data_IF_893527598327
#
_entry.id   IF_893527598327
#
_cell.length_a   1.000
_cell.length_b   1.000
_cell.length_c   1.000
_cell.angle_alpha   90.00
_cell.angle_beta   90.00
_cell.angle_gamma   90.00
#
_symmetry.space_group_name_H-M   'P 1'
#
loop_
_entity.id
_entity.type
_entity.pdbx_description
1 polymer ?
#
# COMPACT_ATOMS: atom_id res chain seq x y z
N UNK A 1 69.80 -5.77 -13.72
CA UNK A 1 69.49 -6.06 -14.78
C UNK A 1 68.62 -7.70 -14.15
N UNK A 2 67.44 -7.69 -14.88
CA UNK A 2 66.51 -6.98 -15.63
C UNK A 2 65.22 -7.49 -15.36
N UNK A 3 64.37 -6.84 -15.69
CA UNK A 3 63.07 -6.50 -15.63
C UNK A 3 62.40 -7.62 -16.10
N UNK A 4 60.64 -7.85 -15.15
CA UNK A 4 59.70 -8.39 -16.19
C UNK A 4 59.56 -9.57 -17.35
N UNK A 5 58.28 -10.57 -16.42
CA UNK A 5 57.24 -10.46 -17.19
C UNK A 5 55.77 -11.30 -16.16
N UNK A 6 55.08 -10.12 -16.89
CA UNK A 6 53.81 -10.78 -16.18
C UNK A 6 53.10 -11.88 -16.56
N UNK A 7 52.34 -12.69 -15.65
CA UNK A 7 51.03 -13.42 -16.34
C UNK A 7 50.35 -13.60 -15.49
N UNK A 8 48.95 -13.24 -15.12
CA UNK A 8 48.08 -13.30 -14.52
C UNK A 8 47.61 -14.81 -15.00
N UNK A 9 47.12 -15.10 -13.65
CA UNK A 9 46.03 -16.72 -13.52
C UNK A 9 45.77 -16.51 -12.05
N UNK A 10 44.31 -15.00 -11.75
CA UNK A 10 43.71 -15.93 -10.42
C UNK A 10 42.11 -16.50 -10.88
N UNK A 11 41.98 -17.77 -10.56
CA UNK A 11 41.03 -18.51 -10.48
C UNK A 11 40.27 -17.93 -9.45
N UNK A 12 39.42 -16.75 -9.69
CA UNK A 12 38.39 -16.94 -8.25
C UNK A 12 36.82 -16.87 -9.40
N UNK A 13 36.49 -18.43 -8.84
CA UNK A 13 35.14 -18.95 -9.49
C UNK A 13 34.09 -18.59 -8.47
N UNK A 14 33.59 -17.11 -8.65
CA UNK A 14 32.69 -16.21 -8.50
C UNK A 14 31.13 -17.10 -8.78
N UNK A 15 31.18 -18.07 -8.58
CA UNK A 15 29.45 -19.03 -8.47
C UNK A 15 28.64 -17.88 -7.76
N UNK A 16 28.32 -16.99 -9.16
CA UNK A 16 27.00 -16.37 -8.55
C UNK A 16 25.51 -17.22 -8.63
N UNK A 17 25.34 -17.54 -7.95
CA UNK A 17 24.00 -17.78 -6.81
C UNK A 17 23.14 -16.72 -7.17
N UNK A 18 21.96 -16.62 -7.90
CA UNK A 18 20.84 -15.74 -8.10
C UNK A 18 20.65 -15.55 -6.86
N UNK A 19 19.80 -14.06 -7.31
CA UNK A 19 19.29 -13.61 -6.42
C UNK A 19 17.88 -13.47 -6.17
N UNK A 20 17.65 -14.43 -5.46
CA UNK A 20 16.08 -15.25 -5.27
C UNK A 20 15.38 -14.31 -5.05
N UNK A 21 14.23 -14.00 -5.52
CA UNK A 21 13.22 -13.05 -4.90
C UNK A 21 12.65 -12.88 -3.95
N UNK A 22 12.33 -11.70 -2.73
CA UNK A 22 12.17 -11.50 -1.85
C UNK A 22 10.84 -12.04 -1.82
N UNK A 23 10.57 -13.10 -1.22
CA UNK A 23 9.37 -13.78 -1.01
C UNK A 23 9.50 -14.23 0.57
N UNK A 24 8.16 -13.16 1.12
CA UNK A 24 7.42 -13.03 2.14
C UNK A 24 8.43 -12.65 3.36
N UNK A 25 8.24 -11.45 3.73
CA UNK A 25 9.05 -10.76 5.12
C UNK A 25 8.62 -11.78 6.44
N UNK A 26 9.67 -12.87 6.27
CA UNK A 26 9.58 -13.54 7.48
C UNK A 26 10.48 -14.06 8.02
N UNK A 27 11.26 -12.58 7.85
CA UNK A 27 12.73 -11.74 8.86
C UNK A 27 12.16 -10.91 9.97
N UNK A 28 10.47 -10.86 10.17
CA UNK A 28 10.29 -9.46 10.93
C UNK A 28 10.42 -9.84 12.67
N UNK A 29 11.19 -10.61 13.13
CA UNK A 29 11.81 -10.65 14.77
C UNK A 29 13.26 -10.46 14.81
N UNK A 30 14.04 -10.60 13.62
CA UNK A 30 15.70 -10.48 13.89
C UNK A 30 16.00 -9.52 13.22
N UNK A 31 15.76 -8.84 12.00
CA UNK A 31 16.56 -8.50 11.11
C UNK A 31 16.57 -6.77 11.05
N UNK A 32 15.68 -6.29 11.26
CA UNK A 32 15.15 -5.17 11.77
C UNK A 32 15.71 -4.26 13.08
N UNK A 33 16.13 -4.70 13.93
CA UNK A 33 16.88 -4.31 15.11
C UNK A 33 18.53 -3.84 15.43
N UNK A 34 19.15 -3.79 13.95
CA UNK A 34 20.37 -3.45 13.98
C UNK A 34 20.73 -2.15 14.79
N UNK A 35 19.61 -1.38 15.21
CA UNK A 35 20.40 0.12 15.06
C UNK A 35 19.63 0.18 16.72
N UNK A 36 18.96 -0.45 17.04
CA UNK A 36 18.39 -0.23 18.62
C UNK A 36 18.85 -1.69 19.78
N UNK A 37 19.59 -2.39 18.93
CA UNK A 37 20.07 -3.61 20.02
C UNK A 37 21.21 -2.88 20.30
N UNK A 38 21.92 -3.37 21.94
CA UNK A 38 22.59 -3.47 22.79
C UNK A 38 23.90 -4.13 21.66
N UNK A 39 24.95 -3.21 21.04
CA UNK A 39 26.16 -4.28 20.40
C UNK A 39 26.52 -5.54 21.49
N UNK A 40 26.99 -6.31 20.62
CA UNK A 40 27.88 -7.82 21.31
C UNK A 40 28.76 -7.16 22.77
N UNK A 41 29.62 -6.20 21.93
CA UNK A 41 30.91 -5.23 22.81
C UNK A 41 30.27 -4.99 24.14
N UNK A 42 29.46 -4.48 24.14
CA UNK A 42 28.81 -4.03 25.38
C UNK A 42 28.16 -5.10 26.48
N UNK A 43 27.90 -6.00 26.22
CA UNK A 43 27.20 -7.21 26.99
C UNK A 43 28.44 -7.23 28.27
N UNK A 44 29.52 -7.77 27.97
CA UNK A 44 30.71 -7.80 29.22
C UNK A 44 30.70 -6.41 30.10
N UNK A 45 30.92 -5.66 29.47
CA UNK A 45 31.17 -4.26 29.63
C UNK A 45 29.92 -3.82 31.08
N UNK A 46 28.28 -4.23 30.29
CA UNK A 46 27.09 -3.90 31.15
C UNK A 46 27.30 -4.89 32.43
N UNK A 47 27.75 -5.87 32.06
CA UNK A 47 27.84 -6.70 33.15
C UNK A 47 29.16 -6.73 34.51
N UNK A 48 30.18 -5.73 34.32
CA UNK A 48 30.87 -4.96 34.77
C UNK A 48 30.44 -4.10 35.06
N UNK A 49 29.85 -2.95 35.02
CA UNK A 49 29.12 -2.04 35.41
C UNK A 49 28.51 -2.22 36.27
N UNK A 50 27.56 -2.95 36.20
CA UNK A 50 26.53 -4.01 36.97
C UNK A 50 27.54 -4.12 38.45
N UNK A 51 28.35 -5.00 38.42
CA UNK A 51 28.88 -5.32 39.21
C UNK A 51 29.85 -4.71 40.29
N UNK A 52 30.05 -3.31 39.98
CA UNK A 52 31.08 -1.88 40.29
C UNK A 52 29.66 -1.52 41.42
N UNK A 53 28.37 -1.28 40.39
CA UNK A 53 28.10 -0.09 40.49
C UNK A 53 26.44 -0.42 41.55
N UNK A 54 26.20 -1.99 41.44
CA UNK A 54 24.42 -2.04 42.20
C UNK A 54 24.73 -2.36 43.35
N UNK A 55 26.05 -2.66 44.37
CA UNK A 55 25.88 -2.76 45.77
C UNK A 55 25.22 -4.12 46.14
N UNK A 56 24.37 -4.40 47.32
CA UNK A 56 23.61 -5.40 47.47
C UNK A 56 22.07 -5.02 47.07
N UNK A 57 21.50 -6.38 46.80
CA UNK A 57 20.43 -6.06 46.06
C UNK A 57 19.38 -5.97 47.49
N UNK A 58 18.83 -4.40 47.17
CA UNK A 58 17.84 -4.57 47.97
C UNK A 58 16.47 -3.63 47.20
N UNK A 59 15.47 -4.30 47.11
CA UNK A 59 13.76 -4.25 47.11
C UNK A 59 12.85 -4.27 48.18
N UNK A 60 12.30 -2.77 48.22
CA UNK A 60 10.97 -2.81 48.87
C UNK A 60 9.78 -3.05 47.84
N UNK A 61 9.16 -4.11 48.59
CA UNK A 61 7.81 -4.52 47.94
C UNK A 61 6.57 -3.68 48.17
N UNK A 62 7.07 -3.15 49.07
CA UNK A 62 5.77 -1.95 49.37
C UNK A 62 5.92 -0.48 48.09
N UNK A 63 7.31 -0.17 47.42
CA UNK A 63 7.57 0.92 46.33
C UNK A 63 7.48 -0.09 45.15
N UNK A 64 6.56 -0.17 44.36
CA UNK A 64 6.29 -0.17 42.97
C UNK A 64 5.85 0.78 42.10
N UNK A 65 6.14 0.74 41.09
CA UNK A 65 5.33 1.56 39.68
C UNK A 65 4.17 1.00 39.48
N UNK A 66 3.69 2.60 39.45
CA UNK A 66 1.85 1.55 39.07
C UNK A 66 2.01 1.09 37.58
N UNK A 67 0.96 0.72 37.70
CA UNK A 67 0.55 -0.07 35.83
C UNK A 67 0.14 0.88 35.37
N UNK A 68 0.69 0.80 34.01
CA UNK A 68 0.19 1.51 32.84
C UNK A 68 -1.47 1.78 32.90
N UNK A 69 -2.30 2.68 31.97
CA UNK A 69 -3.48 2.07 32.22
C UNK A 69 -3.85 1.02 31.55
N UNK A 70 -5.03 0.31 32.19
CA UNK A 70 -5.66 -1.15 31.12
C UNK A 70 -5.82 -0.74 29.88
N UNK A 71 -5.82 -1.23 29.08
CA UNK A 71 -6.37 -0.75 27.54
C UNK A 71 -6.16 0.72 27.07
N UNK A 72 -5.43 0.89 27.35
CA UNK A 72 -5.27 2.80 27.08
C UNK A 72 -4.39 2.68 25.68
N UNK A 73 -5.04 2.93 24.43
CA UNK A 73 -4.22 2.66 23.31
C UNK A 73 -3.10 4.08 23.05
N UNK A 74 -3.28 4.91 24.24
CA UNK A 74 -1.56 5.88 24.04
C UNK A 74 -0.67 4.90 24.15
N UNK A 75 -0.55 3.58 25.24
CA UNK A 75 0.44 2.68 25.37
C UNK A 75 1.19 2.23 24.56
N UNK A 76 0.52 2.37 23.09
CA UNK A 76 1.07 1.95 22.07
C UNK A 76 2.52 2.83 21.62
N UNK A 77 2.38 4.24 21.91
CA UNK A 77 3.71 5.10 21.55
C UNK A 77 4.49 4.58 22.59
N UNK A 78 4.72 3.75 23.85
CA UNK A 78 5.87 3.69 24.43
C UNK A 78 6.51 2.44 23.75
N UNK A 79 5.64 1.71 22.98
CA UNK A 79 6.71 0.68 22.17
C UNK A 79 7.68 0.82 21.34
N UNK A 80 8.05 -0.34 20.75
CA UNK A 80 9.08 0.17 19.37
C UNK A 80 8.15 0.18 18.12
N UNK A 81 8.78 0.70 16.98
CA UNK A 81 8.21 0.57 15.86
C UNK A 81 7.70 -0.21 15.31
N UNK A 82 8.33 -1.34 15.25
CA UNK A 82 7.94 -2.91 14.43
C UNK A 82 6.46 -3.02 15.59
N UNK A 83 6.84 -3.38 16.92
CA UNK A 83 5.74 -3.71 17.82
C UNK A 83 4.15 -2.69 17.11
N UNK A 84 4.38 -1.43 17.55
CA UNK A 84 3.65 -0.63 16.56
C UNK A 84 2.74 -1.29 15.30
N UNK A 85 3.39 -1.23 14.47
CA UNK A 85 3.61 -2.11 13.57
C UNK A 85 2.46 -3.03 13.41
N UNK A 86 2.96 -4.36 14.24
CA UNK A 86 2.07 -5.70 14.59
C UNK A 86 0.82 -5.25 15.22
N UNK A 87 0.96 -4.60 16.17
CA UNK A 87 -0.60 -4.70 16.97
C UNK A 87 -1.85 -3.61 15.82
N UNK A 88 -1.41 -2.50 15.00
CA UNK A 88 -2.22 -1.86 14.00
C UNK A 88 -2.01 -2.60 12.62
N UNK A 89 -1.73 -3.33 12.35
CA UNK A 89 -1.91 -4.06 11.19
C UNK A 89 -2.92 -4.89 11.19
N UNK A 90 -2.75 -5.85 13.03
CA UNK A 90 -3.19 -6.32 13.09
C UNK A 90 -5.23 -6.07 13.92
N UNK A 91 -4.81 -4.49 13.92
CA UNK A 91 -6.23 -4.03 14.41
C UNK A 91 -7.19 -3.77 13.32
N UNK A 92 -6.40 -3.17 11.84
CA UNK A 92 -6.99 -3.10 10.63
C UNK A 92 -7.60 -4.19 9.77
N UNK A 93 -6.48 -5.77 9.72
CA UNK A 93 -7.00 -6.36 9.62
C UNK A 93 -8.03 -7.23 10.24
N UNK A 94 -8.21 -7.07 11.18
CA UNK A 94 -9.52 -7.66 12.36
C UNK A 94 -10.80 -6.83 11.88
N UNK A 95 -10.77 -5.69 11.33
CA UNK A 95 -11.88 -5.08 10.26
C UNK A 95 -12.55 -5.25 8.79
N UNK A 96 -11.72 -6.54 8.64
CA UNK A 96 -11.77 -6.38 6.99
C UNK A 96 -11.99 -7.71 6.58
N UNK A 97 -13.23 -7.78 6.32
CA UNK A 97 -13.31 -9.43 5.67
C UNK A 97 -14.05 -8.99 4.11
N UNK A 98 -12.80 -10.26 3.54
CA UNK A 98 -12.82 -10.81 1.92
C UNK A 98 -13.46 -11.43 1.56
N UNK A 99 -14.77 -11.53 1.30
CA UNK A 99 -15.86 -12.54 0.11
C UNK A 99 -15.91 -12.41 -1.07
N UNK A 100 -16.73 -13.70 -1.56
CA UNK A 100 -16.74 -13.59 -3.01
C UNK A 100 -18.11 -13.30 -3.48
N UNK A 101 -18.79 -12.31 -3.87
CA UNK A 101 -19.93 -12.59 -4.34
C UNK A 101 -20.18 -13.61 -6.05
N UNK A 102 -20.76 -14.39 -5.91
CA UNK A 102 -20.04 -15.34 -6.74
C UNK A 102 -22.15 -15.23 -7.88
N UNK A 103 -21.53 -14.43 -9.09
CA UNK A 103 -23.03 -14.84 -9.62
C UNK A 103 -23.80 -15.95 -9.84
N UNK A 104 -25.02 -15.56 -9.46
CA UNK A 104 -25.91 -17.17 -9.18
C UNK A 104 -25.60 -17.98 -10.57
N UNK A 105 -25.05 -18.67 -10.29
CA UNK A 105 -24.93 -19.90 -11.53
C UNK A 105 -25.42 -21.33 -11.39
N UNK A 106 -26.65 -21.05 -11.21
CA UNK A 106 -27.84 -22.44 -11.19
C UNK A 106 -27.75 -22.44 -13.25
N UNK A 107 -26.71 -23.96 -13.52
CA UNK A 107 -27.09 -24.41 -14.72
C UNK A 107 -27.97 -23.95 -15.82
N UNK A 108 -28.09 -23.03 -16.73
CA UNK A 108 -29.62 -22.86 -17.35
C UNK A 108 -28.82 -22.82 -18.35
N UNK A 109 -28.74 -23.34 -19.90
CA UNK A 109 -27.93 -23.24 -21.18
C UNK A 109 -29.07 -22.52 -21.94
N UNK A 110 -29.67 -20.87 -21.84
CA UNK A 110 -29.79 -20.24 -22.90
C UNK A 110 -29.63 -18.60 -22.88
N UNK A 111 -28.96 -18.23 -24.46
CA UNK A 111 -29.28 -17.37 -24.68
C UNK A 111 -28.22 -16.04 -24.21
N UNK A 112 -27.57 -15.83 -25.77
CA UNK A 112 -27.29 -14.47 -25.80
C UNK A 112 -27.39 -13.21 -25.74
N UNK A 113 -27.04 -12.32 -24.92
CA UNK A 113 -27.85 -10.95 -24.60
C UNK A 113 -27.23 -10.44 -23.53
N UNK A 114 -25.79 -10.21 -23.28
CA UNK A 114 -25.56 -9.06 -22.43
C UNK A 114 -25.70 -8.41 -21.19
N UNK A 115 -25.94 -9.50 -20.17
CA UNK A 115 -25.35 -8.92 -18.70
C UNK A 115 -25.19 -10.30 -17.94
N UNK A 116 -23.86 -11.06 -18.40
CA UNK A 116 -23.46 -12.08 -17.37
C UNK A 116 -23.14 -11.21 -16.33
N UNK A 117 -24.18 -11.92 -15.27
CA UNK A 117 -23.07 -12.10 -13.52
C UNK A 117 -22.05 -12.38 -13.63
N UNK A 118 -20.87 -11.33 -13.39
CA UNK A 118 -19.58 -12.03 -13.29
C UNK A 118 -19.04 -12.07 -11.76
N UNK A 119 -18.37 -13.01 -11.44
CA UNK A 119 -17.71 -12.97 -10.13
C UNK A 119 -17.09 -11.94 -9.88
N UNK A 120 -17.58 -11.78 -8.54
CA UNK A 120 -16.95 -10.34 -7.71
C UNK A 120 -16.08 -11.12 -6.53
N UNK A 121 -15.32 -9.56 -6.11
CA UNK A 121 -14.96 -9.84 -4.35
C UNK A 121 -15.19 -8.81 -4.21
N UNK A 122 -16.04 -8.94 -3.18
CA UNK A 122 -16.50 -7.65 -1.94
C UNK A 122 -15.56 -7.59 -0.49
N UNK A 123 -15.12 -6.61 -0.32
CA UNK A 123 -13.96 -5.97 0.38
C UNK A 123 -15.09 -5.63 1.67
N UNK A 124 -15.53 -5.86 3.20
CA UNK A 124 -16.32 -5.30 3.76
C UNK A 124 -15.63 -4.56 5.19
N UNK A 125 -16.32 -3.89 5.49
CA UNK A 125 -16.02 -3.33 7.43
C UNK A 125 -16.85 -4.96 7.79
N UNK A 126 -15.98 -5.14 9.02
CA UNK A 126 -15.99 -6.17 10.52
C UNK A 126 -16.48 -5.27 11.27
N UNK A 127 -17.50 -4.25 11.66
CA UNK A 127 -17.64 -3.29 12.75
C UNK A 127 -19.05 -3.43 13.37
N UNK A 128 -19.54 -4.96 13.39
CA UNK A 128 -20.64 -4.84 14.20
C UNK A 128 -21.72 -6.04 13.99
N UNK A 129 -22.33 -6.71 14.53
CA UNK A 129 -23.46 -7.71 14.75
C UNK A 129 -24.71 -7.50 12.91
N UNK A 130 -24.16 -6.63 12.25
CA UNK A 130 -24.63 -6.26 10.90
C UNK A 130 -24.17 -5.87 9.87
N UNK A 131 -23.43 -6.38 9.69
CA UNK A 131 -22.31 -6.17 8.42
C UNK A 131 -22.97 -5.66 7.43
N UNK A 132 -22.95 -4.46 7.00
CA UNK A 132 -23.40 -3.31 6.07
C UNK A 132 -22.24 -3.02 5.05
N UNK A 133 -20.92 -1.87 5.55
CA UNK A 133 -20.32 -1.18 4.92
C UNK A 133 -19.58 -2.24 3.50
N UNK A 134 -19.89 -1.37 2.66
CA UNK A 134 -18.96 -1.82 1.47
C UNK A 134 -18.19 -0.70 1.19
N UNK A 135 -16.74 -1.37 1.73
CA UNK A 135 -15.30 -0.96 0.88
C UNK A 135 -14.61 -0.42 -0.23
N UNK A 136 -15.14 -1.73 -1.32
CA UNK A 136 -14.52 -2.06 -2.36
C UNK A 136 -15.58 -3.31 -2.69
N UNK A 137 -15.99 -3.38 -4.12
CA UNK A 137 -16.29 -3.90 -4.95
C UNK A 137 -15.58 -4.47 -6.33
N UNK A 138 -14.85 -5.16 -6.68
CA UNK A 138 -14.15 -5.34 -7.82
C UNK A 138 -15.05 -6.32 -8.66
N UNK A 139 -15.08 -6.68 -9.96
CA UNK A 139 -15.41 -7.65 -10.76
C UNK A 139 -13.99 -8.23 -11.39
N UNK A 140 -14.37 -9.27 -11.59
CA UNK A 140 -13.25 -10.40 -12.43
C UNK A 140 -13.68 -10.21 -13.85
N UNK A 141 -12.66 -9.35 -14.49
CA UNK A 141 -12.83 -9.42 -15.72
C UNK A 141 -12.28 -10.61 -17.04
N UNK A 142 -13.24 -10.81 -17.69
CA UNK A 142 -12.75 -11.69 -19.21
C UNK A 142 -11.24 -11.57 -19.42
N UNK A 143 -11.16 -12.98 -20.22
CA UNK A 143 -9.87 -13.01 -20.64
C UNK A 143 -9.86 -12.61 -21.98
N UNK A 144 -10.94 -11.79 -22.82
CA UNK A 144 -11.24 -11.16 -23.80
C UNK A 144 -10.68 -9.88 -23.57
N UNK A 145 -10.84 -9.54 -22.49
CA UNK A 145 -10.99 -8.03 -22.06
C UNK A 145 -9.44 -7.83 -21.90
N UNK A 146 -8.50 -9.38 -20.90
CA UNK A 146 -7.28 -8.94 -21.17
C UNK A 146 -6.22 -9.44 -22.33
N UNK A 147 -7.01 -10.36 -23.06
CA UNK A 147 -6.48 -10.26 -24.30
C UNK A 147 -6.47 -8.99 -25.24
N UNK A 148 -6.90 -8.01 -25.36
CA UNK A 148 -7.18 -6.86 -25.72
C UNK A 148 -6.37 -5.82 -25.30
N UNK A 149 -5.71 -5.75 -23.97
CA UNK A 149 -5.02 -5.25 -23.45
C UNK A 149 -3.38 -5.58 -23.95
N UNK A 150 -3.61 -7.04 -24.31
CA UNK A 150 -1.85 -7.15 -24.93
C UNK A 150 -0.90 -5.82 -25.58
N UNK A 151 -1.56 -5.24 -26.28
CA UNK A 151 -1.10 -4.12 -27.36
C UNK A 151 -0.25 -2.95 -26.48
N UNK A 152 -0.66 -2.44 -25.09
CA UNK A 152 -0.11 -2.05 -24.44
C UNK A 152 1.36 -2.62 -23.69
N UNK A 153 1.28 -3.69 -23.59
CA UNK A 153 2.69 -4.03 -23.52
C UNK A 153 3.39 -4.01 -24.14
N UNK A 154 3.29 -4.09 -25.56
CA UNK A 154 4.36 -4.05 -26.57
C UNK A 154 4.49 -2.37 -26.84
N UNK A 155 3.46 -1.60 -26.58
CA UNK A 155 3.48 0.22 -26.92
C UNK A 155 4.34 0.41 -25.88
N UNK A 156 4.45 -0.22 -24.33
CA UNK A 156 5.11 0.12 -23.32
C UNK A 156 6.34 -0.20 -23.22
N UNK A 157 6.40 -0.98 -24.40
CA UNK A 157 7.96 -1.70 -24.10
C UNK A 157 9.23 -0.70 -24.48
N UNK A 158 9.15 0.18 -25.32
CA UNK A 158 10.13 1.30 -25.50
C UNK A 158 10.52 1.64 -24.37
N UNK A 159 9.54 2.21 -23.43
CA UNK A 159 9.86 3.14 -22.35
C UNK A 159 10.95 2.41 -21.42
N UNK A 160 11.18 1.03 -21.37
CA UNK A 160 11.64 -0.30 -20.40
C UNK A 160 13.33 0.50 -19.96
N UNK A 161 13.82 0.82 -20.99
CA UNK A 161 15.22 1.38 -20.88
C UNK A 161 15.12 2.70 -19.55
N UNK A 162 14.18 3.70 -19.81
CA UNK A 162 14.02 4.71 -19.47
C UNK A 162 13.78 4.98 -17.87
N UNK A 163 12.50 4.13 -18.15
CA UNK A 163 11.92 3.52 -16.53
C UNK A 163 12.60 2.70 -15.66
N UNK A 164 13.33 1.55 -15.82
CA UNK A 164 14.06 0.93 -15.51
C UNK A 164 14.46 1.03 -14.01
N UNK A 165 15.46 2.04 -13.84
CA UNK A 165 15.82 2.40 -12.68
C UNK A 165 14.33 2.80 -11.92
N UNK A 166 13.67 3.68 -12.13
CA UNK A 166 11.91 3.75 -11.35
C UNK A 166 11.66 2.04 -11.05
N UNK A 167 11.40 1.75 -12.22
CA UNK A 167 10.57 0.23 -11.62
C UNK A 167 12.07 -0.72 -11.14
N UNK A 168 12.96 -0.58 -10.49
CA UNK A 168 14.00 -1.21 -10.02
C UNK A 168 13.38 -0.85 -8.37
N UNK A 169 13.49 0.73 -8.28
CA UNK A 169 13.20 1.27 -7.15
C UNK A 169 11.79 0.95 -5.86
N UNK A 170 11.18 0.84 -7.39
CA UNK A 170 9.45 0.60 -6.71
C UNK A 170 9.52 -1.40 -6.31
N UNK A 171 10.10 -1.73 -6.33
CA UNK A 171 10.24 -3.09 -6.05
C UNK A 171 10.29 -3.33 -4.60
N UNK A 172 10.62 -2.36 -3.93
CA UNK A 172 11.15 -2.26 -2.75
C UNK A 172 10.49 -1.21 -1.92
N UNK A 173 10.77 0.06 -2.78
CA UNK A 173 10.33 1.36 -1.68
C UNK A 173 9.71 2.57 -2.69
N UNK A 174 8.14 2.34 -2.76
CA UNK A 174 7.49 3.29 -3.18
C UNK A 174 7.25 4.70 -2.83
N UNK A 175 7.86 4.65 -1.24
CA UNK A 175 7.53 5.63 -0.67
C UNK A 175 8.65 6.82 -1.25
N UNK A 176 9.90 6.38 -1.43
CA UNK A 176 10.86 7.83 -1.86
C UNK A 176 10.38 8.08 -2.82
N UNK A 177 9.44 7.75 -3.95
CA UNK A 177 9.09 8.61 -5.19
C UNK A 177 7.74 9.68 -4.77
N UNK A 178 6.90 9.44 -3.25
CA UNK A 178 6.31 10.33 -2.73
C UNK A 178 7.26 11.23 -2.11
N UNK A 179 8.19 11.15 -1.06
CA UNK A 179 9.16 11.81 -0.45
C UNK A 179 9.05 13.07 -1.41
N UNK A 180 9.64 12.85 -2.64
CA UNK A 180 9.84 13.85 -3.48
C UNK A 180 9.19 14.91 -3.99
N UNK A 181 8.42 14.78 -3.98
CA UNK A 181 6.92 15.75 -3.78
C UNK A 181 6.37 16.24 -2.68
N UNK A 182 6.69 15.44 -1.26
CA UNK A 182 6.14 16.23 -0.17
C UNK A 182 7.46 16.43 0.98
N UNK A 183 7.47 17.17 2.04
CA UNK A 183 9.03 17.43 2.44
C UNK A 183 8.58 16.27 3.60
N UNK A 184 8.79 15.03 3.76
CA UNK A 184 8.75 13.63 4.52
C UNK A 184 9.98 14.00 4.93
N UNK A 185 10.69 14.46 5.63
CA UNK A 185 11.75 14.54 6.48
C UNK A 185 11.35 13.37 7.67
N UNK A 186 12.36 12.23 7.94
CA UNK A 186 12.17 11.00 8.79
C UNK A 186 12.64 11.44 10.17
N UNK A 187 13.20 13.40 10.06
CA UNK A 187 13.51 13.52 11.49
C UNK A 187 11.86 14.61 11.98
N UNK A 188 11.35 15.09 11.09
CA UNK A 188 10.17 15.64 11.50
C UNK A 188 8.27 15.35 10.92
N UNK A 189 9.08 13.90 10.32
CA UNK A 189 7.69 13.40 9.81
C UNK A 189 7.50 12.05 10.52
N UNK A 190 8.40 11.33 10.94
CA UNK A 190 8.17 10.30 11.73
C UNK A 190 7.12 9.13 12.33
N UNK A 191 6.10 10.06 12.44
CA UNK A 191 4.40 8.99 13.07
C UNK A 191 4.01 8.62 11.52
N UNK A 192 3.93 10.18 10.66
CA UNK A 192 3.57 10.30 9.04
C UNK A 192 4.25 8.58 8.28
N UNK A 193 5.37 8.63 8.31
CA UNK A 193 5.96 7.80 7.99
C UNK A 193 5.90 6.00 8.31
N UNK A 194 5.48 5.99 9.48
CA UNK A 194 5.34 4.92 10.90
C UNK A 194 3.94 4.35 10.38
N UNK A 195 2.65 5.74 10.34
CA UNK A 195 1.76 5.45 10.03
C UNK A 195 1.28 4.51 8.45
N UNK A 196 2.37 5.50 7.69
CA UNK A 196 2.19 4.96 6.02
C UNK A 196 2.40 3.50 6.14
N UNK A 197 3.80 3.22 6.42
CA UNK A 197 4.36 1.66 6.60
C UNK A 197 3.01 0.95 7.20
N UNK A 198 2.68 1.23 8.32
CA UNK A 198 1.45 0.15 8.70
C UNK A 198 0.36 -0.03 7.51
N UNK A 199 -0.35 0.98 7.40
CA UNK A 199 -1.25 0.66 6.38
C UNK A 199 -0.84 0.06 5.44
N UNK A 200 0.65 0.27 4.55
CA UNK A 200 0.90 -0.44 3.50
C UNK A 200 1.21 -2.10 3.83
N UNK A 201 1.42 -2.69 4.91
CA UNK A 201 1.31 -3.89 5.46
C UNK A 201 0.20 -4.54 5.65
N UNK A 202 -0.79 -3.67 6.34
CA UNK A 202 -2.27 -3.76 5.88
C UNK A 202 -3.20 -4.00 4.80
N UNK A 203 -2.43 -3.08 3.96
CA UNK A 203 -3.69 -3.04 2.24
C UNK A 203 -2.89 -4.60 1.96
N UNK A 204 -1.47 -5.01 2.00
CA UNK A 204 -0.84 -5.91 1.35
C UNK A 204 -1.48 -6.82 1.85
N UNK A 205 -2.19 -7.44 3.22
CA UNK A 205 -2.76 -8.70 3.85
C UNK A 205 -4.36 -8.44 2.86
N UNK A 206 -4.42 -7.51 2.65
CA UNK A 206 -6.32 -7.37 1.85
C UNK A 206 -5.96 -7.82 0.47
N UNK A 207 -5.03 -7.21 -0.40
CA UNK A 207 -4.98 -7.47 -2.08
C UNK A 207 -4.55 -9.05 -2.44
N UNK A 208 -3.87 -9.47 -1.43
CA UNK A 208 -3.34 -10.80 -1.55
C UNK A 208 -4.48 -11.49 -1.18
N UNK A 209 -5.34 -11.59 -0.32
CA UNK A 209 -6.47 -11.95 -0.80
C UNK A 209 -7.37 -11.95 -1.63
N UNK A 210 -7.81 -10.63 -1.75
CA UNK A 210 -8.79 -9.98 -3.30
C UNK A 210 -7.83 -11.19 -4.54
N UNK A 211 -6.33 -11.11 -4.59
CA UNK A 211 -5.72 -11.68 -5.76
C UNK A 211 -6.29 -13.41 -6.03
N UNK A 212 -5.93 -13.81 -4.78
CA UNK A 212 -6.13 -15.56 -4.05
C UNK A 212 -7.33 -15.55 -4.90
N UNK A 213 -8.62 -14.89 -4.81
CA UNK A 213 -10.12 -14.94 -4.54
C UNK A 213 -10.24 -15.05 -6.20
N UNK A 214 -9.58 -13.91 -7.03
CA UNK A 214 -9.68 -13.49 -8.18
C UNK A 214 -8.96 -14.36 -9.20
N UNK A 215 -7.98 -15.12 -8.93
CA UNK A 215 -7.01 -16.13 -9.86
C UNK A 215 -6.87 -15.83 -11.48
N UNK A 216 -6.53 -14.22 -11.00
CA UNK A 216 -6.10 -13.93 -12.84
C UNK A 216 -4.58 -14.37 -13.24
N UNK A 217 -4.57 -14.69 -14.93
CA UNK A 217 -3.07 -15.06 -15.13
C UNK A 217 -2.77 -13.58 -15.60
N UNK A 218 -1.06 -13.76 -15.20
CA UNK A 218 -0.15 -12.63 -15.67
C UNK A 218 -0.08 -12.76 -17.40
N UNK A 219 -0.01 -11.83 -17.65
CA UNK A 219 0.58 -11.19 -19.00
C UNK A 219 1.26 -12.25 -19.49
N UNK A 220 2.34 -12.98 -19.18
CA UNK A 220 3.37 -13.75 -19.61
C UNK A 220 2.50 -14.94 -20.15
N UNK A 221 1.75 -15.05 -19.06
CA UNK A 221 1.01 -16.56 -19.63
C UNK A 221 0.05 -16.60 -20.77
N UNK A 222 -0.47 -15.58 -21.36
CA UNK A 222 -0.87 -15.25 -22.85
C UNK A 222 -0.47 -15.47 -23.73
N UNK A 223 0.74 -14.91 -24.20
CA UNK A 223 1.99 -15.13 -25.18
C UNK A 223 2.97 -15.14 -25.06
N UNK A 224 4.11 -15.94 -25.36
CA UNK A 224 5.41 -15.97 -25.39
C UNK A 224 6.44 -14.38 -25.70
N UNK A 225 5.96 -13.85 -26.46
CA UNK A 225 6.44 -12.53 -26.92
C UNK A 225 6.38 -11.59 -25.85
N UNK A 226 5.26 -11.67 -24.74
CA UNK A 226 5.30 -10.87 -23.49
C UNK A 226 6.37 -11.83 -22.45
N UNK A 227 7.39 -10.81 -22.96
CA UNK A 227 8.78 -10.86 -22.00
C UNK A 227 8.71 -9.91 -20.66
N UNK A 228 8.74 -9.89 -19.94
CA UNK A 228 9.21 -8.89 -18.51
C UNK A 228 10.25 -8.85 -18.51
N UNK A 229 10.03 -7.57 -18.18
CA UNK A 229 11.60 -6.94 -17.93
C UNK A 229 12.35 -7.60 -16.08
N UNK A 230 11.39 -7.62 -15.39
CA UNK A 230 11.59 -8.38 -14.06
C UNK A 230 11.01 -9.59 -13.88
N UNK A 231 11.37 -10.01 -12.77
CA UNK A 231 10.65 -11.77 -12.10
C UNK A 231 8.89 -11.69 -12.07
N UNK A 232 8.63 -12.58 -12.70
CA UNK A 232 6.86 -12.49 -12.30
C UNK A 232 6.79 -13.03 -11.51
N UNK A 233 6.03 -11.85 -10.17
CA UNK A 233 5.58 -12.98 -9.20
C UNK A 233 5.07 -14.23 -9.22
N UNK A 234 4.99 -15.01 -8.68
CA UNK A 234 4.52 -16.28 -8.66
C UNK A 234 2.69 -15.73 -8.13
N UNK A 235 1.93 -14.83 -7.93
CA UNK A 235 0.97 -14.61 -7.38
C UNK A 235 -0.10 -13.90 -8.48
N UNK A 236 -1.52 -13.64 -7.99
CA UNK A 236 -1.94 -13.49 -9.10
C UNK A 236 -2.08 -12.11 -9.92
N UNK A 237 -2.56 -12.21 -10.73
CA UNK A 237 -1.91 -10.17 -11.52
C UNK A 237 -2.93 -8.94 -11.27
N UNK A 238 -4.69 -9.63 -10.77
CA UNK A 238 -5.46 -8.53 -10.45
C UNK A 238 -6.12 -8.94 -8.89
N UNK A 239 -6.53 -7.84 -8.60
CA UNK A 239 -5.33 -6.44 -9.01
C UNK A 239 -4.56 -6.14 -8.72
N UNK A 240 -3.81 -4.93 -9.62
CA UNK A 240 -2.54 -4.63 -9.71
C UNK A 240 -2.27 -4.19 -7.48
N UNK A 241 -0.89 -4.88 -7.25
CA UNK A 241 -0.39 -4.88 -5.70
C UNK A 241 -0.14 -3.31 -5.59
N UNK A 242 1.28 -2.83 -6.40
CA UNK A 242 1.73 -1.91 -6.74
C UNK A 242 0.77 -0.36 -6.97
N UNK A 243 -0.29 -0.67 -7.78
CA UNK A 243 -1.18 0.37 -7.79
C UNK A 243 -1.85 0.51 -6.71
N UNK A 244 -2.81 -0.59 -6.10
CA UNK A 244 -3.78 -0.97 -4.94
C UNK A 244 -2.46 0.54 -3.47
N UNK A 245 -1.40 -0.02 -3.53
CA UNK A 245 -0.52 0.72 -2.31
C UNK A 245 0.22 1.79 -2.86
N UNK A 246 0.44 2.45 -3.91
CA UNK A 246 0.34 3.39 -4.42
C UNK A 246 -0.49 4.59 -4.95
N UNK A 247 -1.97 4.26 -4.91
CA UNK A 247 -3.37 4.90 -4.82
C UNK A 247 -3.77 5.43 -3.19
N UNK A 248 -3.29 4.46 -2.51
CA UNK A 248 -3.14 3.88 -1.03
C UNK A 248 -2.30 5.34 -0.73
N UNK A 249 -1.14 5.42 -0.62
CA UNK A 249 -0.39 5.96 -0.72
C UNK A 249 -0.53 7.87 -0.87
N UNK A 250 -1.14 7.68 -1.95
CA UNK A 250 -1.29 9.26 -2.46
C UNK A 250 -2.62 9.51 -1.49
N UNK A 251 -3.58 8.46 -1.55
CA UNK A 251 -4.79 8.87 -0.66
C UNK A 251 -4.56 9.66 0.90
N UNK A 252 -3.72 8.98 1.51
CA UNK A 252 -3.19 8.90 2.82
C UNK A 252 -2.80 10.47 2.83
N UNK A 253 -1.87 10.70 2.14
CA UNK A 253 -0.77 11.97 2.24
C UNK A 253 -1.61 13.15 1.75
N UNK A 254 -2.89 12.92 0.62
CA UNK A 254 -3.40 13.73 0.00
C UNK A 254 -4.36 14.38 1.55
N UNK A 255 -4.53 13.49 2.48
CA UNK A 255 -5.66 13.67 3.30
C UNK A 255 -4.88 14.97 4.71
N UNK A 256 -3.71 14.19 4.61
CA UNK A 256 -2.68 14.96 5.42
C UNK A 256 -2.36 16.33 5.17
N UNK A 257 -1.68 16.42 3.74
CA UNK A 257 -1.63 17.48 3.19
C UNK A 257 -2.76 18.68 3.23
N UNK A 258 -4.41 17.86 2.92
CA UNK A 258 -5.63 18.49 3.66
C UNK A 258 -5.55 19.26 5.19
N UNK A 259 -5.39 18.59 5.95
CA UNK A 259 -5.72 18.42 7.22
C UNK A 259 -4.69 19.77 7.27
N UNK A 260 -3.37 19.78 7.11
CA UNK A 260 -2.47 21.29 7.22
C UNK A 260 -3.00 22.51 6.76
N UNK A 261 -4.00 22.73 5.72
CA UNK A 261 -4.14 23.91 5.60
C UNK A 261 -4.73 24.87 6.47
N UNK A 262 -4.11 26.12 6.39
CA UNK A 262 -4.63 27.25 7.54
C UNK A 262 -6.57 27.19 7.54
N UNK A 263 -7.04 27.62 8.65
CA UNK A 263 -8.25 28.15 8.20
C UNK A 263 -8.03 29.47 8.82
N UNK A 264 -8.83 30.48 7.86
CA UNK A 264 -8.90 30.45 6.60
C UNK A 264 -8.19 30.02 5.81
N UNK A 265 -8.09 29.57 4.52
CA UNK A 265 -6.86 28.57 3.86
C UNK A 265 -6.72 30.06 2.71
N UNK A 266 -5.19 30.10 2.41
CA UNK A 266 -4.76 31.31 1.91
C UNK A 266 -4.74 31.02 0.23
N UNK A 267 -4.64 32.19 -0.30
CA UNK A 267 -4.73 31.42 -2.20
C UNK A 267 -3.51 30.91 -2.10
N UNK A 268 -1.92 30.84 -1.20
CA UNK A 268 -0.42 30.64 -1.34
C UNK A 268 -0.90 28.83 -0.72
N UNK A 269 -2.08 28.81 0.15
CA UNK A 269 -2.15 27.60 0.58
C UNK A 269 -3.12 26.16 -0.06
N UNK A 270 -4.22 27.19 -1.14
CA UNK A 270 -4.78 26.55 -2.17
C UNK A 270 -4.51 25.68 -3.21
N UNK A 271 -3.69 27.26 -3.30
CA UNK A 271 -2.82 26.52 -4.69
C UNK A 271 -1.38 25.41 -4.76
N UNK A 272 -1.22 25.58 -3.59
CA UNK A 272 0.19 24.43 -2.86
C UNK A 272 -0.60 23.14 -2.80
N UNK A 273 -1.51 23.26 -2.10
CA UNK A 273 -2.63 22.16 -1.77
C UNK A 273 -3.16 21.31 -3.30
N UNK A 274 -3.51 21.83 -4.43
CA UNK A 274 -3.47 21.75 -5.78
C UNK A 274 -2.41 21.12 -6.19
N UNK A 275 -2.28 21.86 -6.56
CA UNK A 275 -0.30 21.12 -7.29
C UNK A 275 0.03 19.67 -6.35
N UNK A 276 -0.17 19.84 -5.13
CA UNK A 276 0.37 18.46 -4.24
C UNK A 276 -0.91 17.34 -4.54
N UNK A 277 -2.00 17.45 -4.33
CA UNK A 277 -3.35 16.52 -4.44
C UNK A 277 -2.87 16.05 -6.20
N UNK A 278 -2.31 16.98 -7.30
CA UNK A 278 -2.11 16.38 -9.07
C UNK A 278 -0.92 15.77 -8.84
N UNK A 279 0.37 15.99 -8.26
CA UNK A 279 1.32 15.32 -7.80
C UNK A 279 1.17 13.94 -7.75
N UNK A 280 0.32 13.77 -6.32
CA UNK A 280 0.28 12.56 -5.71
C UNK A 280 -0.45 11.27 -6.42
N UNK A 281 -1.23 12.13 -7.50
CA UNK A 281 -2.11 11.43 -8.15
C UNK A 281 -1.15 10.70 -9.50
N UNK A 282 -1.15 11.53 -9.87
CA UNK A 282 0.16 11.73 -11.36
C UNK A 282 1.09 10.35 -10.72
N UNK A 283 1.78 10.67 -9.45
CA UNK A 283 3.06 9.71 -9.23
C UNK A 283 2.70 8.24 -8.64
N UNK A 284 1.87 8.22 -7.92
CA UNK A 284 0.49 6.93 -8.24
C UNK A 284 0.04 5.93 -9.29
N UNK A 285 -0.43 6.69 -10.36
CA UNK A 285 -1.04 6.58 -11.73
C UNK A 285 0.83 6.29 -12.59
N UNK A 286 1.88 6.58 -12.29
CA UNK A 286 2.93 6.41 -12.69
C UNK A 286 3.47 5.26 -11.86
N UNK A 287 3.15 4.76 -10.93
CA UNK A 287 4.21 3.79 -10.71
C UNK A 287 3.49 2.29 -10.83
N UNK A 288 1.68 2.54 -11.17
CA UNK A 288 0.89 1.79 -11.34
C UNK A 288 1.21 1.14 -13.14
N UNK A 289 1.53 2.30 -13.83
CA UNK A 289 1.92 2.40 -15.21
C UNK A 289 3.20 1.52 -15.33
N UNK A 290 3.98 1.57 -14.70
CA UNK A 290 5.57 0.86 -14.86
C UNK A 290 5.30 -0.37 -14.55
N UNK A 291 4.05 -1.05 -13.82
CA UNK A 291 3.73 -2.20 -13.76
C UNK A 291 3.47 -2.72 -15.55
N UNK A 292 2.78 -2.14 -16.59
CA UNK A 292 2.37 -2.64 -17.42
C UNK A 292 4.04 -2.23 -18.19
N UNK A 293 5.00 -1.50 -18.70
CA UNK A 293 5.88 -0.84 -18.58
C UNK A 293 6.78 -2.29 -18.58
N UNK A 294 6.81 -2.94 -17.24
CA UNK A 294 7.34 -3.97 -16.71
C UNK A 294 7.00 -4.92 -17.11
N UNK A 295 5.77 -4.99 -18.29
CA UNK A 295 5.56 -6.22 -18.51
C UNK A 295 4.86 -7.54 -18.03
N UNK A 296 4.39 -7.26 -16.16
CA UNK A 296 3.75 -7.96 -15.26
C UNK A 296 2.60 -7.89 -15.05
N UNK A 297 1.91 -6.88 -15.64
CA UNK A 297 0.03 -6.43 -15.33
C UNK A 297 -0.17 -5.93 -16.57
N UNK A 298 -1.57 -5.88 -16.51
CA UNK A 298 -2.57 -5.31 -17.79
C UNK A 298 -3.06 -3.83 -17.21
N UNK A 299 -3.37 -3.09 -18.33
CA UNK A 299 -4.10 -1.57 -17.67
C UNK A 299 -5.05 -1.55 -16.56
N UNK A 300 -5.74 -2.62 -17.20
CA UNK A 300 -7.13 -2.93 -16.09
C UNK A 300 -6.76 -3.60 -14.56
N UNK A 301 -5.68 -4.33 -14.28
CA UNK A 301 -4.99 -4.40 -12.92
C UNK A 301 -5.08 -3.33 -12.30
N UNK A 302 -4.16 -2.46 -13.01
CA UNK A 302 -4.04 -0.96 -12.05
C UNK A 302 -5.19 -0.40 -11.97
N UNK A 303 -6.45 -0.31 -12.70
CA UNK A 303 -7.40 0.55 -12.39
C UNK A 303 -8.15 -0.48 -11.42
N UNK A 304 -8.50 -1.37 -11.61
CA UNK A 304 -8.85 -2.60 -9.87
C UNK A 304 -7.43 -1.85 -8.80
N UNK A 305 -6.69 -2.04 -9.23
CA UNK A 305 -5.53 -1.84 -7.68
C UNK A 305 -6.28 -0.41 -6.95
N UNK A 306 -5.70 0.80 -8.55
CA UNK A 306 -6.26 1.95 -7.79
C UNK A 306 -7.76 2.15 -7.26
N UNK A 307 -8.59 1.61 -7.57
CA UNK A 307 -9.89 1.65 -6.65
C UNK A 307 -10.20 0.78 -4.92
N UNK A 308 -8.92 -0.07 -4.91
CA UNK A 308 -9.39 -0.79 -3.90
C UNK A 308 -8.47 -0.05 -3.04
N UNK A 309 -7.16 0.23 -3.66
CA UNK A 309 -6.15 1.54 -2.73
C UNK A 309 -7.09 2.75 -2.17
N UNK A 310 -7.67 3.46 -3.02
CA UNK A 310 -8.19 4.29 -2.37
C UNK A 310 -9.74 3.94 -1.26
N UNK A 311 -10.25 3.17 -1.90
CA UNK A 311 -11.45 2.51 -0.52
C UNK A 311 -10.64 2.34 0.28
N UNK A 312 -9.37 1.31 0.45
CA UNK A 312 -8.98 0.97 1.82
C UNK A 312 -7.96 2.24 2.53
N UNK A 313 -7.58 3.21 1.80
CA UNK A 313 -7.23 4.56 2.97
C UNK A 313 -8.53 5.02 3.25
N UNK A 314 -9.41 5.10 2.59
CA UNK A 314 -10.39 5.90 3.33
C UNK A 314 -11.25 4.99 4.33
N UNK A 315 -11.21 3.65 3.83
CA UNK A 315 -11.64 3.04 5.46
C UNK A 315 -10.16 2.91 6.68
N UNK A 316 -9.54 3.19 5.92
CA UNK A 316 -8.18 3.38 7.33
C UNK A 316 -8.57 4.19 8.19
N UNK A 317 -8.41 5.57 7.29
CA UNK A 317 -8.60 6.78 7.91
C UNK A 317 -9.77 6.91 8.68
N UNK A 318 -11.16 6.27 8.40
CA UNK A 318 -12.26 6.04 9.11
C UNK A 318 -12.15 5.25 10.44
N UNK A 319 -11.24 4.33 10.38
CA UNK A 319 -10.81 3.49 11.49
C UNK A 319 -9.90 4.51 12.59
N UNK A 320 -9.44 5.16 11.91
CA UNK A 320 -8.34 6.15 12.85
C UNK A 320 -8.93 7.29 13.27
N UNK A 321 -10.60 7.53 13.03
CA UNK A 321 -11.30 8.47 14.09
C UNK A 321 -10.54 9.93 13.01
N UNK A 322 -10.35 10.29 11.79
CA UNK A 322 -10.06 11.17 11.21
C UNK A 322 -11.12 12.00 10.99
N UNK A 323 -11.72 13.27 10.98
CA UNK A 323 -12.18 13.91 11.32
C UNK A 323 -12.19 14.89 9.79
N UNK A 324 -13.03 14.12 8.26
CA UNK A 324 -13.09 14.65 7.20
C UNK A 324 -14.50 13.91 6.86
N UNK A 325 -15.38 15.02 5.77
CA UNK A 325 -16.96 14.66 5.40
C UNK A 325 -16.87 13.72 4.28
N UNK A 326 -15.80 13.40 3.28
CA UNK A 326 -15.56 12.98 2.21
C UNK A 326 -14.76 11.30 2.21
N UNK A 327 -15.32 10.80 3.19
CA UNK A 327 -14.60 9.57 3.31
C UNK A 327 -15.18 8.07 2.34
N UNK A 328 -15.19 7.52 1.39
CA UNK A 328 -16.07 6.47 0.31
C UNK A 328 -15.31 5.49 0.28
N UNK A 329 -15.98 4.48 -0.25
CA UNK A 329 -15.84 3.16 -0.72
C UNK A 329 -15.78 3.05 -2.29
N UNK A 330 -15.34 2.76 -3.18
CA UNK A 330 -16.11 2.34 -4.71
C UNK A 330 -16.14 0.83 -5.03
N UNK A 331 -16.91 1.15 -6.14
CA UNK A 331 -17.16 -0.27 -6.83
C UNK A 331 -15.93 -0.09 -8.29
N UNK A 332 -15.65 -1.18 -8.77
CA UNK A 332 -15.01 -1.23 -10.16
C UNK A 332 -15.97 -2.15 -11.35
N UNK A 333 -16.22 -2.19 -12.28
CA UNK A 333 -16.94 -2.58 -13.46
C UNK A 333 -15.68 -2.69 -14.31
N UNK A 334 -15.27 -3.80 -14.90
CA UNK A 334 -14.17 -4.57 -15.80
C UNK A 334 -14.54 -3.93 -16.97
N UNK A 335 -16.06 -4.60 -17.54
CA UNK A 335 -16.64 -4.30 -18.48
C UNK A 335 -16.49 -2.57 -19.08
N UNK A 336 -17.10 -1.89 -18.16
CA UNK A 336 -17.20 -1.05 -18.50
C UNK A 336 -15.62 0.29 -18.31
N UNK A 337 -14.72 -0.26 -17.99
CA UNK A 337 -13.17 0.42 -18.24
C UNK A 337 -12.95 -0.62 -19.58
N UNK A 338 -13.54 -1.24 -19.84
CA UNK A 338 -12.95 -2.24 -21.27
C UNK A 338 -11.54 -1.97 -21.66
N UNK A 339 -11.52 -3.43 -22.91
CA UNK A 339 -10.29 -4.04 -22.67
C UNK A 339 -9.31 -2.91 -24.22
N UNK A 340 -10.13 -2.00 -24.68
CA UNK A 340 -9.19 -0.63 -25.28
C UNK A 340 -8.50 0.21 -24.63
N UNK A 341 -8.86 0.59 -23.47
CA UNK A 341 -8.74 1.17 -22.56
C UNK A 341 -7.14 1.43 -22.08
N UNK A 342 -6.45 2.55 -21.81
CA UNK A 342 -5.81 2.35 -20.69
C UNK A 342 -5.59 3.11 -19.89
N UNK A 343 -5.05 2.85 -18.70
CA UNK A 343 -4.64 3.25 -16.85
C UNK A 343 -4.02 4.05 -17.08
N UNK A 344 -3.93 5.73 -16.87
CA UNK A 344 -3.27 6.69 -17.08
C UNK A 344 -3.47 7.59 -15.76
N UNK A 345 -2.83 8.29 -15.44
CA UNK A 345 -3.33 9.74 -14.89
C UNK A 345 -4.87 10.45 -15.53
N UNK A 346 -4.94 11.00 -16.32
CA UNK A 346 -6.23 11.45 -17.14
C UNK A 346 -7.19 10.04 -16.88
N UNK A 347 -7.36 9.30 -16.99
CA UNK A 347 -8.14 7.99 -16.89
C UNK A 347 -8.21 7.87 -14.91
N UNK A 348 -7.48 8.18 -14.02
CA UNK A 348 -7.41 7.96 -12.97
C UNK A 348 -8.08 9.81 -12.42
N UNK A 349 -8.48 10.65 -13.70
CA UNK A 349 -8.30 11.89 -12.88
C UNK A 349 -9.90 11.94 -11.61
N UNK A 350 -9.86 12.51 -10.91
CA UNK A 350 -11.15 12.20 -9.95
C UNK A 350 -11.44 11.50 -9.21
N UNK A 351 -10.30 10.21 -9.06
CA UNK A 351 -10.47 9.04 -8.07
C UNK A 351 -10.58 8.73 -6.70
N UNK A 352 -9.16 10.19 -6.49
CA UNK A 352 -9.31 10.88 -5.14
C UNK A 352 -10.67 11.59 -4.51
N UNK A 353 -11.29 11.84 -5.50
CA UNK A 353 -12.86 12.43 -5.03
C UNK A 353 -13.81 11.72 -4.93
N UNK A 354 -14.87 12.58 -4.98
CA UNK A 354 -16.26 11.65 -4.86
C UNK A 354 -16.99 11.18 -6.39
N UNK A 355 -16.17 11.52 -7.13
CA UNK A 355 -16.18 11.21 -8.68
C UNK A 355 -16.47 10.27 -9.44
N UNK A 356 -17.65 9.73 -10.21
CA UNK A 356 -17.37 9.03 -10.82
C UNK A 356 -16.05 8.87 -11.83
N UNK A 357 -15.83 7.44 -12.58
CA UNK A 357 -15.00 7.67 -13.91
C UNK A 357 -14.99 7.09 -14.68
N UNK A 358 -15.08 6.99 -15.85
CA UNK A 358 -15.37 6.82 -17.13
C UNK A 358 -14.17 6.89 -18.15
N UNK A 359 -14.48 5.80 -18.96
CA UNK A 359 -13.56 6.17 -20.37
C UNK A 359 -14.54 6.80 -21.28
N UNK A 360 -13.64 7.49 -22.26
CA UNK A 360 -14.49 8.25 -23.71
C UNK A 360 -15.22 7.55 -23.87
N UNK A 361 -16.40 7.65 -24.09
CA UNK A 361 -17.96 7.18 -24.67
C UNK A 361 -18.06 5.89 -24.00
N UNK A 362 -17.80 5.63 -22.54
CA UNK A 362 -17.87 4.31 -21.74
C UNK A 362 -18.95 4.55 -20.93
N UNK A 363 -19.90 3.91 -20.29
CA UNK A 363 -20.36 3.87 -19.17
C UNK A 363 -19.63 4.10 -17.76
N UNK A 364 -19.52 4.83 -16.75
CA UNK A 364 -18.77 4.45 -15.49
C UNK A 364 -18.23 3.31 -15.18
N UNK A 365 -16.65 3.25 -15.25
CA UNK A 365 -16.19 2.01 -14.72
C UNK A 365 -15.82 1.88 -13.12
N UNK A 366 -16.25 2.84 -12.64
CA UNK A 366 -16.20 3.27 -11.33
C UNK A 366 -16.93 4.24 -10.50
N UNK A 367 -17.55 3.66 -9.29
CA UNK A 367 -18.32 4.45 -8.46
C UNK A 367 -18.07 4.77 -7.43
N UNK A 368 -18.95 5.81 -6.66
CA UNK A 368 -18.69 6.30 -5.29
C UNK A 368 -19.30 5.07 -4.20
N UNK A 369 -19.19 4.67 -3.52
CA UNK A 369 -20.12 3.97 -1.93
C UNK A 369 -20.43 4.83 -1.27
N UNK A 370 -20.60 4.71 -0.49
CA UNK A 370 -21.22 5.14 0.87
C UNK A 370 -20.07 4.40 2.28
N UNK A 371 -19.60 5.05 3.12
CA UNK A 371 -18.83 4.36 4.22
C UNK A 371 -19.67 5.01 5.02
N UNK A 372 -20.53 4.01 5.85
CA UNK A 372 -21.07 4.71 7.19
C UNK A 372 -20.89 3.77 8.69
N UNK A 373 -19.51 3.78 8.40
CA UNK A 373 -18.37 2.68 9.62
C UNK A 373 -18.96 3.65 11.00
N UNK A 374 -19.93 2.90 11.56
CA UNK A 374 -20.06 3.26 13.42
C UNK A 374 -18.78 3.75 13.60
N UNK A 375 -19.09 5.05 14.87
CA UNK A 375 -17.77 5.14 15.49
C UNK A 375 -16.98 4.05 16.37
N UNK A 376 -16.46 3.42 16.16
CA UNK A 376 -16.14 2.05 17.49
C UNK A 376 -15.88 3.00 18.61
N UNK A 377 -16.73 2.60 19.41
CA UNK A 377 -16.43 2.64 20.71
C UNK A 377 -14.79 2.87 21.19
N UNK A 378 -14.24 4.15 21.87
CA UNK A 378 -13.05 3.61 22.49
C UNK A 378 -12.10 4.23 21.11
N UNK A 379 -10.72 4.93 21.85
CA UNK A 379 -10.02 5.36 21.21
C UNK A 379 -8.97 3.77 20.54
N UNK A 380 -8.15 3.70 19.73
CA UNK A 380 -7.46 2.39 19.28
C UNK A 380 -6.45 2.67 19.16
N UNK A 381 -5.42 1.80 18.99
CA UNK A 381 -3.40 2.24 18.77
C UNK A 381 -3.55 2.73 17.44
N UNK A 382 -4.40 1.96 16.46
CA UNK A 382 -4.40 2.84 14.64
C UNK A 382 -4.85 4.12 14.78
N UNK A 383 -5.94 4.95 16.26
CA UNK A 383 -6.40 6.51 16.30
C UNK A 383 -5.21 6.91 16.70
N UNK A 384 -4.40 6.06 17.78
CA UNK A 384 -3.26 7.04 18.98
C UNK A 384 -1.83 7.42 17.88
N UNK A 385 -1.81 6.52 17.16
CA UNK A 385 -0.44 6.54 16.15
C UNK A 385 -0.91 7.50 15.55
N UNK A 386 -2.26 7.65 14.41
CA UNK A 386 -2.95 8.73 13.87
C UNK A 386 -2.47 10.07 14.23
N UNK A 387 -3.30 10.20 15.40
CA UNK A 387 -3.21 11.54 16.06
C UNK A 387 -1.61 11.69 15.96
N UNK A 388 -0.21 11.22 16.21
CA UNK A 388 0.69 11.63 16.20
C UNK A 388 1.12 12.33 15.06
N UNK A 389 0.77 11.18 13.65
CA UNK A 389 0.56 12.02 12.92
C UNK A 389 0.56 13.26 11.88
N UNK A 390 -1.02 13.16 12.15
CA UNK A 390 -1.77 14.62 12.62
C UNK A 390 -0.96 15.77 13.14
N UNK A 391 -0.53 15.69 14.42
CA UNK A 391 0.40 16.45 14.41
C UNK A 391 1.47 17.29 14.07
N UNK A 392 2.41 16.14 13.58
CA UNK A 392 3.50 16.46 12.63
C UNK A 392 3.36 17.49 11.25
N UNK A 393 1.64 17.56 11.17
CA UNK A 393 1.03 18.89 9.68
C UNK A 393 0.58 19.31 10.25
N UNK A 394 0.01 19.93 11.53
CA UNK A 394 -0.81 20.84 11.97
C UNK A 394 0.47 21.62 12.82
N UNK A 395 1.58 21.29 13.12
CA UNK A 395 3.00 21.91 13.51
C UNK A 395 3.69 22.64 12.61
N UNK A 396 3.66 23.98 12.60
CA UNK A 396 4.37 24.63 11.41
C UNK A 396 5.88 24.72 12.11
N UNK A 397 6.12 24.61 13.01
CA UNK A 397 7.70 23.74 12.78
C UNK A 397 8.35 23.07 12.55
N UNK A 398 7.57 21.71 12.42
CA UNK A 398 7.71 20.48 12.10
C UNK A 398 7.40 20.04 9.88
N UNK A 399 6.74 21.31 9.66
CA UNK A 399 6.74 21.57 8.30
C UNK A 399 7.50 22.06 7.22
#
# INVERSE_FOLDING_TARGET
MALETISFVSTTQSFGHGDHGDHGDHKLHGDFSSTAGTPPIATPALIMNHAVLSGPWVWDPCKKPDHLPFNDPANVLLWTQDVRAMIVQQEIASKVIVETDIGSSEISPSKQGDSSETDKVVVRAQTGAQNKDVIAVIDRPSEVLFSQQLQFLEYYADQRLERAAEITLQLRDIISNFVAILPLRPERKRWTLEFIRMCLRAVSLIEMQVKHMMACRRPDCFWPQVQPMIQTPSHSCYPSGHGTEAFLLATLLRHFAKSSLPHPATDWSTAWYGEVSKQLLRQAARIAQNRVVAGVHFPIDNAAGAVLGVSVANFILKLADASATDLFGRSFNSANFGGSNDFTHTTANGILDRGNLSTPGNAAFSTELDLEIPHLEGSSALSAVYQQAKKEWQDPTLS
#
